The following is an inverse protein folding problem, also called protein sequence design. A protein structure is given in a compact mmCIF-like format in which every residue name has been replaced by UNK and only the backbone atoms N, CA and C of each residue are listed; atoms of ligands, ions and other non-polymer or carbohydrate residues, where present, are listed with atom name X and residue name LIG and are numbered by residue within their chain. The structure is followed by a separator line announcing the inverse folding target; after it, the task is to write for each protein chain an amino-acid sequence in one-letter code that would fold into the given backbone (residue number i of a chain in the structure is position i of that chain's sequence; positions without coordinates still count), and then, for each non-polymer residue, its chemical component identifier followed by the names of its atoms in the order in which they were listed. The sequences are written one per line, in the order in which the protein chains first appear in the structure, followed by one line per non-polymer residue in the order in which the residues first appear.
data_IF_762899683221
#
_entry.id   IF_762899683221
#
_cell.length_a   1.000
_cell.length_b   1.000
_cell.length_c   1.000
_cell.angle_alpha   90.00
_cell.angle_beta   90.00
_cell.angle_gamma   90.00
#
_symmetry.space_group_name_H-M   'P 1'
#
loop_
_entity.id
_entity.type
_entity.pdbx_description
1 polymer ?
#
# COMPACT_ATOMS: atom_id res chain seq x y z
N UNK A 1 28.99 -7.07 7.26
CA UNK A 1 28.03 -7.83 6.75
C UNK A 1 27.69 -7.70 4.71
N UNK A 2 27.03 -8.39 4.31
CA UNK A 2 27.26 -9.14 2.92
C UNK A 2 26.68 -7.68 2.21
N UNK A 3 25.61 -6.52 2.86
CA UNK A 3 25.00 -5.52 1.95
C UNK A 3 26.18 -4.42 1.72
N UNK A 4 26.90 -4.49 2.58
CA UNK A 4 28.10 -3.27 2.82
C UNK A 4 29.16 -3.36 1.58
N UNK A 5 28.73 -4.35 0.50
CA UNK A 5 29.05 -3.99 -1.02
C UNK A 5 28.78 -3.24 -1.82
N UNK A 6 27.24 -3.05 -1.83
CA UNK A 6 26.66 -2.24 -2.52
C UNK A 6 26.52 -0.85 -2.42
N UNK A 7 26.36 -0.01 -3.25
CA UNK A 7 26.31 1.10 -3.61
C UNK A 7 25.30 1.52 -2.19
N UNK A 8 25.48 2.61 -1.82
CA UNK A 8 24.16 3.39 -0.80
C UNK A 8 23.35 4.11 -1.54
N UNK A 9 23.86 4.49 -2.56
CA UNK A 9 22.80 5.41 -3.39
C UNK A 9 21.51 4.78 -3.87
N UNK A 10 21.71 3.12 -3.94
CA UNK A 10 21.11 1.89 -4.87
C UNK A 10 19.96 1.05 -3.65
N UNK A 11 20.68 1.26 -2.33
CA UNK A 11 20.14 0.48 -1.87
C UNK A 11 19.25 0.93 -0.39
N UNK A 12 17.67 0.68 -0.16
CA UNK A 12 17.47 1.14 1.19
C UNK A 12 17.06 0.40 1.52
N UNK A 13 17.61 -0.30 2.97
CA UNK A 13 17.19 -1.12 3.76
C UNK A 13 16.11 -0.97 4.81
N UNK A 14 15.01 -1.81 5.00
CA UNK A 14 14.31 -2.09 5.61
C UNK A 14 14.21 -3.17 6.77
N UNK A 15 14.39 -3.10 8.30
CA UNK A 15 14.64 -4.00 9.29
C UNK A 15 13.49 -4.88 8.99
N UNK A 16 12.02 -4.86 8.57
CA UNK A 16 10.92 -5.80 8.70
C UNK A 16 9.82 -4.96 7.69
N UNK A 17 9.54 -5.96 6.89
CA UNK A 17 8.10 -5.67 6.56
C UNK A 17 6.99 -6.30 7.30
N UNK A 18 6.12 -5.16 6.69
CA UNK A 18 4.93 -5.70 7.29
C UNK A 18 4.98 -6.33 9.29
N UNK A 19 5.40 -5.29 10.18
CA UNK A 19 5.40 -5.90 11.34
C UNK A 19 3.57 -5.98 12.03
N UNK A 20 3.38 -6.87 12.85
CA UNK A 20 1.96 -7.02 13.80
C UNK A 20 2.33 -7.74 14.83
N UNK A 21 1.64 -6.48 15.69
CA UNK A 21 1.84 -6.71 17.25
C UNK A 21 0.28 -5.97 17.56
N UNK A 22 -0.83 -6.98 16.92
CA UNK A 22 -2.57 -6.56 17.35
C UNK A 22 -2.52 -6.58 18.85
N UNK A 23 -2.95 -5.30 19.23
CA UNK A 23 -3.54 -4.76 21.02
C UNK A 23 -1.78 -4.09 21.21
N UNK A 24 -0.71 -4.63 20.62
CA UNK A 24 0.13 -4.58 21.34
C UNK A 24 1.44 -3.71 20.27
N UNK A 25 0.90 -2.71 19.30
CA UNK A 25 1.81 -2.19 18.62
C UNK A 25 2.56 -0.88 19.23
N UNK A 26 2.61 -1.06 20.69
CA UNK A 26 3.58 0.07 21.25
C UNK A 26 4.91 -0.76 21.44
N UNK A 27 5.18 -1.53 21.26
CA UNK A 27 6.07 -2.93 21.30
C UNK A 27 7.10 -3.02 19.81
N UNK A 28 6.72 -2.33 19.14
CA UNK A 28 7.78 -2.53 17.48
C UNK A 28 8.44 -0.77 17.87
N UNK A 29 8.22 0.09 18.31
CA UNK A 29 8.78 1.19 18.30
C UNK A 29 10.55 1.13 19.00
N UNK A 30 10.44 0.50 19.95
CA UNK A 30 11.69 0.49 20.88
C UNK A 30 12.38 -0.63 20.02
N UNK A 31 11.72 -1.84 19.52
CA UNK A 31 12.45 -2.89 18.78
C UNK A 31 13.14 -2.63 17.21
N UNK A 32 12.29 -1.59 16.42
CA UNK A 32 12.67 -1.06 15.52
C UNK A 32 14.11 -0.11 15.71
N UNK A 33 13.62 0.72 16.29
CA UNK A 33 15.15 1.69 16.96
C UNK A 33 16.45 0.83 17.09
N UNK A 34 16.20 -0.25 17.81
CA UNK A 34 17.81 -1.32 18.09
C UNK A 34 17.90 -1.63 16.96
N UNK A 35 17.16 -2.11 15.66
CA UNK A 35 17.33 -3.35 14.81
C UNK A 35 18.24 -1.72 13.82
N UNK A 36 17.71 -0.67 13.92
CA UNK A 36 18.22 0.77 13.25
C UNK A 36 19.34 0.78 13.62
N UNK A 37 19.46 1.56 14.57
CA UNK A 37 21.11 1.39 15.26
C UNK A 37 21.71 0.15 15.22
N UNK A 38 21.69 -1.04 15.25
CA UNK A 38 22.55 -2.32 15.10
C UNK A 38 23.17 -2.20 13.30
N UNK A 39 22.08 -1.65 12.34
CA UNK A 39 21.86 -1.66 11.30
C UNK A 39 23.00 -0.44 10.38
N UNK A 40 22.72 0.43 11.24
CA UNK A 40 24.06 2.07 11.19
C UNK A 40 24.86 1.62 11.42
N UNK A 41 25.39 0.79 12.50
CA UNK A 41 26.64 0.77 12.81
C UNK A 41 27.91 -0.21 12.02
N UNK A 42 26.68 -1.16 11.05
CA UNK A 42 27.50 -1.57 9.86
C UNK A 42 27.32 -1.22 8.70
N UNK A 43 26.66 -0.13 8.30
CA UNK A 43 25.78 0.37 7.30
C UNK A 43 25.86 1.99 7.45
N UNK A 44 27.00 2.68 7.19
CA UNK A 44 26.85 3.83 8.30
C UNK A 44 25.93 5.02 6.99
N UNK A 45 26.46 4.72 5.86
CA UNK A 45 25.93 5.44 4.74
C UNK A 45 24.23 5.07 4.15
N UNK A 46 24.21 4.03 4.40
CA UNK A 46 23.06 3.77 4.06
C UNK A 46 21.99 4.34 4.38
N UNK A 47 20.95 5.07 3.27
CA UNK A 47 19.18 4.93 3.94
C UNK A 47 18.68 3.84 4.11
N UNK A 48 18.01 3.83 5.98
CA UNK A 48 17.21 2.90 6.34
C UNK A 48 15.74 3.37 6.07
N UNK A 49 14.85 2.45 6.00
CA UNK A 49 13.31 2.57 6.19
C UNK A 49 13.08 2.32 7.59
N UNK A 50 12.43 2.84 8.45
CA UNK A 50 11.40 2.56 9.33
C UNK A 50 10.08 3.21 9.03
N UNK A 51 9.09 2.20 9.44
CA UNK A 51 7.81 1.63 9.11
C UNK A 51 6.92 1.49 10.42
N UNK A 52 5.90 1.95 10.50
CA UNK A 52 4.48 1.57 11.87
C UNK A 52 4.74 -0.05 11.74
N UNK A 53 3.60 -0.50 13.04
CA UNK A 53 3.17 -1.25 13.39
C UNK A 53 1.83 -1.63 12.33
N UNK A 54 0.99 -2.62 12.40
CA UNK A 54 -0.14 -2.53 11.67
C UNK A 54 -0.20 -2.67 10.50
N UNK A 55 0.92 -3.53 9.86
CA UNK A 55 1.02 -3.82 8.53
C UNK A 55 1.40 -2.89 7.62
N UNK A 56 2.35 -2.26 8.22
CA UNK A 56 3.10 -0.76 7.73
C UNK A 56 1.72 0.47 7.23
N UNK A 57 0.67 0.08 7.43
CA UNK A 57 -0.12 0.89 7.27
C UNK A 57 -0.38 2.04 7.86
N UNK A 58 -1.44 3.30 6.85
CA UNK A 58 -0.84 4.67 7.15
C UNK A 58 -0.97 5.02 8.70
N UNK A 59 -1.76 4.42 9.27
CA UNK A 59 -2.11 4.47 10.49
C UNK A 59 -0.88 4.29 11.83
N UNK A 60 -0.28 3.08 11.27
CA UNK A 60 0.82 2.77 12.15
C UNK A 60 2.04 3.87 11.49
N UNK A 61 1.78 4.52 10.75
CA UNK A 61 2.99 5.27 10.30
C UNK A 61 2.67 6.66 10.75
N UNK A 62 1.50 7.05 11.11
CA UNK A 62 0.84 7.99 11.92
C UNK A 62 1.33 7.90 13.59
N UNK A 63 1.17 6.90 13.75
CA UNK A 63 1.79 6.43 15.24
C UNK A 63 3.48 7.05 15.66
N UNK A 64 4.08 7.09 14.79
CA UNK A 64 5.33 6.82 15.08
C UNK A 64 5.92 8.29 15.22
N UNK A 65 7.31 7.88 16.41
CA UNK A 65 8.14 9.31 16.75
C UNK A 65 9.02 9.30 16.02
N UNK A 66 9.71 9.92 15.25
CA UNK A 66 10.93 9.69 14.81
C UNK A 66 11.83 9.33 15.16
N UNK A 67 12.93 8.45 15.05
CA UNK A 67 14.30 8.45 15.35
C UNK A 67 15.25 9.58 14.86
N UNK A 68 16.60 9.42 16.05
CA UNK A 68 17.42 10.31 15.97
C UNK A 68 18.37 10.23 14.88
N UNK A 69 18.10 9.66 13.33
CA UNK A 69 18.92 9.61 12.42
C UNK A 69 18.31 10.49 11.33
N UNK A 70 19.20 11.06 10.37
CA UNK A 70 18.77 12.17 9.42
C UNK A 70 18.45 11.11 8.09
N UNK A 71 19.04 10.00 8.11
CA UNK A 71 19.09 8.86 6.67
C UNK A 71 18.12 8.12 7.07
N UNK A 72 17.07 8.35 7.83
CA UNK A 72 16.09 6.96 8.07
C UNK A 72 14.84 8.02 7.40
N UNK A 73 14.59 7.52 6.70
CA UNK A 73 13.08 7.68 5.63
C UNK A 73 11.56 6.53 6.17
N UNK A 74 10.65 7.43 6.09
CA UNK A 74 9.49 6.43 6.64
C UNK A 74 8.49 5.88 5.99
N UNK A 75 8.50 4.52 5.56
CA UNK A 75 7.47 4.16 4.97
C UNK A 75 6.28 3.66 5.47
N UNK A 76 5.16 3.59 4.07
CA UNK A 76 4.33 2.83 4.47
C UNK A 76 3.18 2.38 3.14
N UNK A 77 2.71 1.36 3.70
CA UNK A 77 1.86 0.75 2.54
C UNK A 77 0.82 1.57 2.22
N UNK A 78 -0.06 1.30 0.98
CA UNK A 78 -1.35 2.02 0.71
C UNK A 78 -2.06 0.78 0.56
N UNK A 79 -3.43 0.01 0.91
CA UNK A 79 -4.36 -0.89 0.55
C UNK A 79 -5.97 -0.07 0.49
N UNK A 80 -5.64 1.17 0.96
CA UNK A 80 -7.01 1.39 1.06
C UNK A 80 -8.17 1.55 0.54
N UNK A 81 -9.57 1.19 0.04
CA UNK A 81 -9.96 1.02 0.87
C UNK A 81 -9.88 -1.02 1.31
N UNK A 82 -9.52 -1.66 1.97
CA UNK A 82 -9.08 -3.09 1.89
C UNK A 82 -10.20 -3.53 1.26
N UNK A 83 -12.13 -3.41 1.50
CA UNK A 83 -12.77 -3.73 1.11
C UNK A 83 -12.92 -3.94 -0.46
N UNK A 84 -12.42 -2.89 -0.94
CA UNK A 84 -11.61 -2.88 -3.08
C UNK A 84 -10.47 -3.73 -3.04
N UNK A 85 -9.49 -3.06 -2.57
CA UNK A 85 -8.31 -3.77 -2.33
C UNK A 85 -7.77 -5.10 -2.25
N UNK A 86 -8.83 -5.88 -1.50
CA UNK A 86 -8.01 -7.32 -0.94
C UNK A 86 -9.94 -8.10 -1.41
N UNK A 87 -10.76 -7.57 -2.15
CA UNK A 87 -11.77 -8.27 -2.90
C UNK A 87 -11.38 -9.82 -3.37
N UNK A 88 -11.97 -10.98 -3.21
CA UNK A 88 -11.42 -12.02 -2.87
C UNK A 88 -10.42 -12.66 -2.45
N UNK A 89 -9.35 -12.03 -1.54
CA UNK A 89 -8.58 -12.27 -1.03
C UNK A 89 -8.98 -13.93 0.05
N UNK A 90 -8.19 -14.50 0.24
CA UNK A 90 -8.09 -15.58 1.42
C UNK A 90 -7.15 -15.58 1.84
N UNK A 91 -6.52 -14.55 2.41
CA UNK A 91 -5.52 -14.85 3.42
C UNK A 91 -5.57 -13.27 4.34
N UNK A 92 -6.43 -12.13 3.93
CA UNK A 92 -7.18 -11.26 4.51
C UNK A 92 -7.94 -11.46 5.67
N UNK A 93 -9.01 -10.71 5.67
CA UNK A 93 -9.83 -10.70 6.74
C UNK A 93 -10.91 -11.68 6.23
N UNK A 94 -11.33 -12.59 6.83
CA UNK A 94 -12.14 -13.78 6.72
C UNK A 94 -13.54 -13.38 5.74
N UNK A 95 -14.17 -12.11 5.64
CA UNK A 95 -14.92 -11.67 4.50
C UNK A 95 -14.83 -11.22 3.46
N UNK A 96 -13.77 -10.98 2.94
CA UNK A 96 -12.62 -10.36 1.56
C UNK A 96 -12.98 -11.45 0.38
N UNK A 97 -12.88 -12.87 1.18
CA UNK A 97 -13.13 -14.18 0.28
C UNK A 97 -13.71 -14.30 -0.52
N UNK A 98 -15.58 -13.51 -0.25
CA UNK A 98 -16.52 -13.37 -0.48
C UNK A 98 -17.07 -12.10 -1.76
N UNK A 99 -16.10 -11.38 -1.12
CA UNK A 99 -16.14 -9.85 -2.22
C UNK A 99 -15.96 -10.62 -3.72
N UNK A 100 -16.76 -9.58 -4.37
CA UNK A 100 -16.35 -9.71 -6.25
C UNK A 100 -16.99 -8.48 -6.50
N UNK A 101 -16.49 -8.32 -7.78
CA UNK A 101 -16.75 -6.79 -8.44
C UNK A 101 -17.06 -5.62 -7.47
N UNK A 102 -16.42 -4.89 -6.31
CA UNK A 102 -16.90 -3.95 -5.75
C UNK A 102 -15.68 -2.57 -6.45
N UNK A 103 -16.89 -2.20 -6.66
CA UNK A 103 -16.53 -1.19 -7.52
C UNK A 103 -15.58 0.36 -7.00
N UNK A 104 -15.08 1.01 -7.97
CA UNK A 104 -13.95 2.25 -7.23
C UNK A 104 -14.45 3.16 -9.31
N UNK A 105 -14.25 4.38 -8.75
CA UNK A 105 -14.79 4.83 -7.25
C UNK A 105 -16.03 4.26 -7.09
N UNK A 106 -16.43 4.65 -5.16
CA UNK A 106 -17.34 4.60 -4.75
C UNK A 106 -18.78 5.00 -4.69
N UNK A 107 -20.04 4.53 -4.46
CA UNK A 107 -20.85 5.63 -4.25
C UNK A 107 -22.25 4.55 -3.93
N UNK A 108 -23.27 5.12 -3.37
CA UNK A 108 -24.36 4.06 -3.03
C UNK A 108 -24.96 3.63 -3.98
N UNK A 109 -25.09 4.13 -5.02
CA UNK A 109 -25.30 3.29 -6.61
C UNK A 109 -24.74 2.38 -7.35
N UNK A 110 -23.25 2.96 -7.00
CA UNK A 110 -22.45 1.81 -7.68
C UNK A 110 -22.21 0.43 -6.94
N UNK A 111 -22.47 0.48 -5.70
CA UNK A 111 -22.29 -0.71 -4.60
C UNK A 111 -23.12 -1.77 -4.87
N UNK A 112 -24.43 -1.49 -5.66
CA UNK A 112 -25.52 -2.08 -5.63
C UNK A 112 -25.30 -3.96 -6.43
N UNK A 113 -24.12 -3.62 -7.76
CA UNK A 113 -24.18 -4.57 -8.28
C UNK A 113 -23.42 -5.66 -7.13
N UNK A 114 -22.58 -5.25 -6.43
CA UNK A 114 -21.32 -5.95 -5.82
C UNK A 114 -22.94 -6.64 -4.42
N UNK A 115 -23.53 -6.11 -4.05
CA UNK A 115 -24.22 -6.27 -2.90
C UNK A 115 -24.94 -7.61 -3.91
N UNK A 116 -25.56 -7.36 -4.64
CA UNK A 116 -26.54 -8.86 -5.16
C UNK A 116 -25.64 -9.74 -5.34
N UNK A 117 -24.46 -9.82 -5.45
CA UNK A 117 -23.41 -10.67 -5.23
C UNK A 117 -23.23 -11.42 -4.10
N UNK A 118 -23.33 -11.01 -2.92
CA UNK A 118 -23.27 -11.43 -1.74
C UNK A 118 -24.55 -11.90 -0.89
N UNK A 119 -24.35 -13.09 -0.20
CA UNK A 119 -25.32 -13.40 0.50
C UNK A 119 -25.62 -13.20 2.04
N UNK A 120 -24.59 -12.71 2.66
CA UNK A 120 -24.30 -12.16 3.72
C UNK A 120 -24.96 -11.03 4.22
N UNK A 121 -25.55 -10.64 5.35
CA UNK A 121 -26.24 -9.54 5.50
C UNK A 121 -25.07 -8.50 6.11
N UNK A 122 -24.80 -9.01 6.90
CA UNK A 122 -23.13 -8.24 7.22
C UNK A 122 -22.73 -7.46 6.63
N UNK A 123 -22.17 -8.55 5.60
CA UNK A 123 -21.36 -8.00 3.94
C UNK A 123 -21.95 -6.74 3.14
N UNK A 124 -23.76 -7.10 3.09
CA UNK A 124 -24.09 -6.35 2.37
C UNK A 124 -23.82 -4.65 2.85
N UNK A 125 -23.92 -5.01 4.50
CA UNK A 125 -24.08 -3.75 5.05
C UNK A 125 -22.67 -2.90 5.22
N UNK A 126 -21.39 -3.69 4.69
CA UNK A 126 -19.85 -3.28 4.71
C UNK A 126 -19.70 -2.54 3.28
N UNK A 127 -20.71 -3.37 2.27
CA UNK A 127 -20.51 -2.96 1.39
C UNK A 127 -21.53 -1.35 0.88
N UNK A 128 -22.14 -1.74 1.19
CA UNK A 128 -23.19 -0.05 1.86
C UNK A 128 -22.68 1.27 2.65
N UNK A 129 -22.03 1.02 3.56
CA UNK A 129 -20.97 1.57 4.04
C UNK A 129 -19.90 2.32 2.93
N UNK A 130 -19.35 0.95 2.55
CA UNK A 130 -18.11 1.72 1.53
C UNK A 130 -18.81 2.46 0.16
N UNK A 131 -19.93 2.32 0.09
CA UNK A 131 -21.05 3.19 -0.90
C UNK A 131 -20.97 4.56 -0.47
N UNK A 132 -21.15 4.92 0.77
CA UNK A 132 -21.80 5.93 1.34
C UNK A 132 -20.42 6.76 1.72
N UNK A 133 -19.21 5.90 1.94
CA UNK A 133 -18.02 6.51 2.21
C UNK A 133 -17.40 7.38 0.85
N UNK A 134 -17.67 7.24 -0.23
CA UNK A 134 -17.60 7.76 -1.36
C UNK A 134 -16.29 7.71 -1.99
N UNK A 135 -15.38 6.52 -2.25
CA UNK A 135 -13.92 6.37 -2.40
C UNK A 135 -14.07 6.83 -4.07
N UNK A 136 -12.86 7.95 -4.08
CA UNK A 136 -12.62 8.04 -5.34
C UNK A 136 -11.11 8.99 -5.47
N UNK A 137 -10.45 9.67 -6.44
CA UNK A 137 -8.97 10.24 -6.30
C UNK A 137 -8.78 11.17 -5.43
N UNK A 138 -9.90 11.58 -4.96
CA UNK A 138 -9.79 12.96 -4.06
C UNK A 138 -9.54 12.56 -2.74
N UNK A 139 -11.06 10.97 -2.02
CA UNK A 139 -10.23 10.59 -0.72
C UNK A 139 -9.23 9.96 -0.83
N UNK A 140 -8.55 9.13 -2.08
CA UNK A 140 -7.56 8.91 -1.89
C UNK A 140 -6.32 9.96 -1.60
N UNK A 141 -6.11 10.84 -1.88
CA UNK A 141 -5.45 11.96 -1.90
C UNK A 141 -5.83 12.69 -0.73
N UNK A 142 -6.64 12.84 -0.26
CA UNK A 142 -6.94 13.30 1.24
C UNK A 142 -6.59 12.12 2.75
N UNK A 143 -6.10 10.99 1.99
CA UNK A 143 -5.79 10.02 3.26
C UNK A 143 -4.04 9.92 3.00
N UNK A 144 -3.22 10.30 2.16
CA UNK A 144 -2.04 10.44 1.37
C UNK A 144 -1.89 11.72 1.98
N UNK A 145 -2.47 12.70 2.34
CA UNK A 145 -2.28 13.77 2.69
C UNK A 145 -1.59 13.49 4.39
N UNK A 146 -2.58 12.89 5.41
CA UNK A 146 -2.18 12.95 6.54
C UNK A 146 -0.60 12.07 6.27
N UNK A 147 -0.02 11.39 5.97
CA UNK A 147 1.48 11.03 5.93
C UNK A 147 2.25 12.09 5.52
N UNK A 148 1.77 12.98 4.37
CA UNK A 148 2.74 14.53 3.96
C UNK A 148 2.70 15.16 5.58
N UNK A 149 1.64 15.76 6.39
CA UNK A 149 0.87 16.44 7.15
C UNK A 149 2.54 15.98 8.24
N UNK A 150 2.06 14.81 8.55
CA UNK A 150 3.27 14.19 9.47
C UNK A 150 4.76 13.97 9.36
N UNK A 151 4.98 13.87 8.23
CA UNK A 151 6.25 13.99 7.55
C UNK A 151 7.03 15.41 7.03
N UNK A 152 5.71 16.17 7.33
CA UNK A 152 6.29 17.57 7.21
C UNK A 152 6.54 18.05 8.89
N UNK A 153 5.69 17.91 9.25
CA UNK A 153 5.87 18.33 10.65
C UNK A 153 6.87 17.71 11.46
N UNK A 154 7.62 16.69 11.08
CA UNK A 154 8.67 15.97 11.74
C UNK A 154 9.76 15.99 10.88
N UNK A 155 10.14 16.88 9.71
CA UNK A 155 10.81 17.22 9.01
C UNK A 155 12.12 16.02 8.24
N UNK A 156 10.89 14.69 8.37
CA UNK A 156 10.96 13.55 7.17
C UNK A 156 10.58 12.85 6.13
N UNK A 157 11.64 12.03 5.51
CA UNK A 157 11.41 11.96 4.08
C UNK A 157 9.71 10.54 4.19
N UNK A 158 9.05 10.63 3.16
CA UNK A 158 8.70 9.41 2.81
C UNK A 158 9.03 8.58 1.78
N UNK A 159 8.27 7.67 2.01
CA UNK A 159 8.38 6.16 1.14
C UNK A 159 6.91 5.32 1.01
N UNK A 160 5.90 5.17 0.17
CA UNK A 160 5.29 3.92 -0.35
C UNK A 160 5.85 3.17 -1.11
N UNK A 161 6.48 2.17 -0.39
CA UNK A 161 6.86 0.98 -1.10
C UNK A 161 6.14 -0.14 -1.51
N UNK A 162 4.79 -0.02 -1.25
CA UNK A 162 4.01 -1.03 -1.35
C UNK A 162 2.65 -0.40 -1.76
N UNK A 163 2.06 -0.49 -2.67
CA UNK A 163 0.05 -0.38 -3.03
C UNK A 163 0.04 -0.97 -4.23
N UNK A 164 -1.47 -1.82 -4.01
CA UNK A 164 -2.13 -2.43 -5.20
C UNK A 164 -2.97 -3.14 -4.99
N UNK A 165 -3.94 -3.42 -5.80
CA UNK A 165 -5.24 -3.78 -5.39
C UNK A 165 -5.19 -5.75 -6.65
N UNK A 166 -5.94 -6.55 -5.88
CA UNK A 166 -5.98 -7.76 -6.32
C UNK A 166 -6.73 -8.11 -7.40
N UNK A 167 -6.03 -8.41 -8.41
CA UNK A 167 -6.88 -8.80 -10.06
C UNK A 167 -8.02 -9.35 -10.08
N UNK A 168 -8.05 -10.81 -9.45
CA UNK A 168 -8.68 -12.20 -9.70
C UNK A 168 -10.61 -11.56 -9.49
N UNK A 169 -11.02 -10.96 -8.66
CA UNK A 169 -11.94 -10.71 -8.40
C UNK A 169 -12.28 -9.47 -8.63
N UNK A 170 -11.44 -8.13 -9.15
CA UNK A 170 -11.50 -6.99 -9.23
C UNK A 170 -12.36 -6.87 -10.93
N UNK A 171 -13.01 -6.05 -11.45
CA UNK A 171 -12.45 -5.17 -12.75
C UNK A 171 -11.88 -4.49 -13.39
N UNK A 172 -11.20 -5.03 -14.58
CA UNK A 172 -10.14 -4.21 -14.71
C UNK A 172 -9.77 -2.62 -14.97
N UNK A 173 -11.70 -2.20 -15.04
CA UNK A 173 -11.25 -0.94 -15.05
C UNK A 173 -11.30 0.14 -13.80
N UNK A 174 -12.02 -0.58 -12.87
CA UNK A 174 -11.89 -0.48 -11.17
C UNK A 174 -10.36 -0.40 -10.85
N UNK A 175 -9.69 -1.44 -10.89
CA UNK A 175 -8.18 -1.95 -10.93
C UNK A 175 -7.19 -0.70 -11.34
N UNK A 176 -7.78 0.04 -12.15
CA UNK A 176 -7.13 0.84 -13.16
C UNK A 176 -7.15 1.90 -12.75
N UNK A 177 -8.59 2.34 -12.57
CA UNK A 177 -9.00 3.59 -11.71
C UNK A 177 -8.15 4.02 -10.35
N UNK A 178 -8.16 3.16 -9.62
CA UNK A 178 -7.54 3.39 -8.48
C UNK A 178 -5.97 3.00 -8.31
N UNK A 179 -5.21 2.19 -8.96
CA UNK A 179 -3.90 1.71 -9.03
C UNK A 179 -3.17 3.87 -9.94
N UNK A 180 -3.98 4.27 -10.71
CA UNK A 180 -3.61 5.60 -11.51
C UNK A 180 -3.67 6.31 -10.23
N UNK A 181 -4.72 6.79 -9.77
CA UNK A 181 -5.37 7.69 -8.42
C UNK A 181 -4.34 7.52 -7.48
N UNK A 182 -3.86 6.47 -6.65
CA UNK A 182 -2.64 6.38 -6.27
C UNK A 182 -1.50 7.08 -6.05
N UNK A 183 -0.69 5.80 -7.66
CA UNK A 183 0.04 6.80 -8.12
C UNK A 183 0.18 8.72 -8.35
N UNK A 184 -0.86 9.21 -8.76
CA UNK A 184 -1.17 10.41 -8.73
C UNK A 184 -1.12 11.15 -7.69
N UNK A 185 -1.45 10.71 -6.45
CA UNK A 185 -1.44 11.47 -5.47
C UNK A 185 -0.34 11.18 -4.79
N UNK A 186 0.59 10.09 -4.47
CA UNK A 186 1.78 10.23 -4.55
C UNK A 186 2.94 10.82 -5.06
N UNK A 187 2.84 10.81 -6.45
CA UNK A 187 3.65 11.67 -6.85
C UNK A 187 3.38 13.27 -7.27
N UNK A 188 2.59 13.73 -7.16
CA UNK A 188 1.86 15.41 -6.74
C UNK A 188 2.70 15.69 -5.13
N UNK A 189 2.69 14.79 -4.33
CA UNK A 189 3.36 15.16 -2.97
C UNK A 189 5.19 14.71 -2.83
N UNK A 190 5.53 14.28 -4.07
CA UNK A 190 7.29 14.07 -4.33
C UNK A 190 7.08 12.82 -3.60
N UNK A 191 6.43 11.84 -2.89
CA UNK A 191 6.16 10.68 -2.29
C UNK A 191 6.80 8.92 -3.60
N UNK A 192 8.43 9.18 -3.17
CA UNK A 192 8.74 7.52 -4.05
C UNK A 192 7.72 6.37 -3.82
N UNK A 193 7.56 5.81 -5.11
CA UNK A 193 6.41 4.27 -4.17
C UNK A 193 7.38 3.17 -4.99
N UNK A 194 6.17 1.94 -4.99
CA UNK A 194 6.55 0.73 -5.78
C UNK A 194 5.17 -0.12 -5.36
N UNK A 195 4.60 -0.52 -6.74
CA UNK A 195 3.41 -1.34 -6.89
C UNK A 195 3.49 -2.53 -6.35
N UNK A 196 2.88 -3.20 -5.36
CA UNK A 196 2.92 -4.58 -5.26
C UNK A 196 2.27 -5.24 -6.32
N UNK A 197 2.21 -6.19 -7.46
CA UNK A 197 3.71 -6.45 -7.36
C UNK A 197 4.35 -6.86 -8.81
N UNK A 198 5.64 -7.24 -9.60
CA UNK A 198 5.80 -7.09 -10.80
C UNK A 198 4.88 -8.31 -11.39
N UNK A 199 4.98 -9.67 -10.88
CA UNK A 199 3.89 -11.00 -11.52
C UNK A 199 3.56 -11.85 -9.90
N UNK A 200 2.32 -11.94 -10.31
CA UNK A 200 1.07 -12.27 -9.49
C UNK A 200 -0.38 -11.74 -9.59
N UNK A 201 -1.08 -11.63 -8.41
CA UNK A 201 -2.07 -11.91 -8.64
C UNK A 201 -2.57 -10.11 -8.25
N UNK A 202 -1.82 -9.26 -7.96
CA UNK A 202 -1.58 -7.96 -7.79
C UNK A 202 -0.80 -7.30 -9.17
N UNK A 203 -0.03 -7.86 -9.83
CA UNK A 203 1.30 -7.98 -10.61
C UNK A 203 0.96 -7.11 -12.16
N UNK A 204 1.91 -6.38 -12.47
CA UNK A 204 1.84 -5.41 -13.66
C UNK A 204 1.84 -6.46 -14.51
N UNK A 205 2.52 -8.23 -14.70
CA UNK A 205 2.24 -8.93 -16.02
C UNK A 205 1.75 -10.26 -15.25
N UNK A 206 1.20 -10.91 -16.21
CA UNK A 206 0.35 -11.91 -16.24
C UNK A 206 0.61 -13.23 -16.77
N UNK A 207 0.71 -14.33 -16.76
CA UNK A 207 0.83 -15.83 -17.83
C UNK A 207 -0.23 -15.98 -18.34
N UNK A 208 -0.53 -15.53 -19.81
CA UNK A 208 -1.08 -16.27 -20.57
C UNK A 208 -0.34 -17.33 -21.54
N UNK A 209 -0.79 -18.46 -21.76
CA UNK A 209 -0.44 -19.83 -22.60
C UNK A 209 1.05 -19.79 -22.35
N UNK A 210 1.35 -20.17 -21.44
CA UNK A 210 2.74 -20.09 -21.19
C UNK A 210 3.70 -19.24 -21.04
N UNK A 211 3.61 -18.08 -21.33
CA UNK A 211 3.98 -16.33 -21.77
C UNK A 211 3.79 -15.26 -20.80
N UNK A 212 4.73 -14.74 -20.30
CA UNK A 212 4.71 -13.29 -19.77
C UNK A 212 4.22 -12.12 -20.84
N UNK A 213 3.01 -11.79 -20.14
CA UNK A 213 2.20 -10.55 -20.69
C UNK A 213 2.13 -9.77 -19.89
N UNK A 214 2.56 -8.48 -20.49
CA UNK A 214 2.21 -7.20 -19.94
C UNK A 214 0.82 -6.57 -19.78
N UNK A 215 0.43 -6.04 -18.50
CA UNK A 215 -0.42 -5.70 -18.52
C UNK A 215 -0.88 -3.85 -18.48
N UNK A 216 -1.21 -3.84 -19.67
CA UNK A 216 -1.37 -2.65 -20.31
C UNK A 216 -2.02 -1.49 -19.77
N UNK A 217 -3.21 -1.61 -19.38
CA UNK A 217 -3.76 -1.00 -19.10
C UNK A 217 -3.32 -0.52 -17.28
N UNK A 218 -2.86 -1.25 -16.32
CA UNK A 218 -1.95 -0.95 -15.10
C UNK A 218 -0.63 -0.76 -15.75
N UNK A 219 0.26 -0.75 -16.74
CA UNK A 219 1.46 0.19 -17.25
C UNK A 219 1.25 1.23 -17.38
N UNK A 220 0.08 1.73 -18.20
CA UNK A 220 -0.90 3.04 -18.78
C UNK A 220 -1.03 3.70 -17.25
N UNK A 221 -1.92 3.15 -16.66
CA UNK A 221 -2.19 3.80 -14.86
C UNK A 221 -0.73 4.48 -14.10
N UNK A 222 0.02 3.38 -13.78
CA UNK A 222 1.68 3.61 -13.63
C UNK A 222 2.22 4.72 -14.47
N UNK A 223 1.94 5.15 -15.31
CA UNK A 223 2.64 6.31 -16.20
C UNK A 223 3.73 5.32 -17.66
N UNK A 224 3.70 4.42 -17.22
CA UNK A 224 5.03 3.50 -18.44
C UNK A 224 5.15 3.77 -19.68
N UNK A 225 5.66 3.77 -20.09
CA UNK A 225 5.89 4.03 -21.78
C UNK A 225 6.27 3.03 -22.42
N UNK A 226 5.53 2.69 -22.98
CA UNK A 226 6.09 1.25 -23.97
C UNK A 226 6.18 1.75 -25.20
N UNK A 227 7.90 1.37 -25.32
CA UNK A 227 8.93 1.93 -26.92
C UNK A 227 8.75 0.81 -27.86
#
# INVERSE_FOLDING_TARGET
MKLAIFDPDKLLIEPMNEPVFLGEEYKWPPIQKELLRAIREKLPEHTLLATGAFWSNLSGLLSLQPVDDPDVWYNFHFYEPHIFTHQGATWGAAYEKYLRQVPYPSSPESVEQAILLVEDETLKQYLRVYGEQRWNGQKIEAEILKAVAWAEKHGVRLLCNEFGAYRDYCLPTFRQAWIRDVRLALEKYQIGWAMWEFDGSFGLVYRQDGRTAVDKDIASALGLKFR
#
